data_IF_422548088875
#
_entry.id   IF_422548088875
#
_cell.length_a   1.000
_cell.length_b   1.000
_cell.length_c   1.000
_cell.angle_alpha   90.00
_cell.angle_beta   90.00
_cell.angle_gamma   90.00
#
_symmetry.space_group_name_H-M   'P 1'
#
loop_
_entity.id
_entity.type
_entity.pdbx_description
1 polymer ?
#
# COMPACT_ATOMS: atom_id res chain seq x y z
N UNK A 1 -41.45 -33.98 29.13
CA UNK A 1 -40.73 -33.78 29.89
C UNK A 1 -38.85 -33.71 29.29
N UNK A 2 -38.62 -33.22 28.54
CA UNK A 2 -37.04 -32.91 28.50
C UNK A 2 -36.60 -31.91 27.42
N UNK A 3 -36.27 -31.22 27.97
CA UNK A 3 -35.88 -29.51 27.61
C UNK A 3 -34.55 -29.56 26.71
N UNK A 4 -34.22 -29.38 25.38
CA UNK A 4 -32.94 -29.23 25.02
C UNK A 4 -32.73 -27.63 24.14
N UNK A 5 -31.86 -27.29 24.73
CA UNK A 5 -31.91 -25.65 24.98
C UNK A 5 -31.34 -24.81 23.58
N UNK A 6 -31.73 -23.82 23.29
CA UNK A 6 -31.47 -22.85 21.87
C UNK A 6 -30.01 -22.51 22.28
N UNK A 7 -28.87 -22.99 21.66
CA UNK A 7 -27.71 -22.23 21.85
C UNK A 7 -27.79 -20.84 21.14
N UNK A 8 -27.71 -19.54 22.10
CA UNK A 8 -27.09 -18.28 21.79
C UNK A 8 -25.97 -18.21 21.51
N UNK A 9 -25.43 -18.26 19.97
CA UNK A 9 -24.60 -17.82 19.08
C UNK A 9 -24.37 -16.32 19.24
N UNK A 10 -23.57 -15.71 20.32
CA UNK A 10 -23.03 -14.31 20.36
C UNK A 10 -22.66 -13.89 19.30
N UNK A 11 -23.41 -12.81 18.81
CA UNK A 11 -23.36 -11.98 17.77
C UNK A 11 -21.79 -11.04 18.28
N UNK A 12 -20.38 -11.57 17.91
CA UNK A 12 -19.33 -10.93 17.79
C UNK A 12 -19.44 -10.83 16.08
N UNK A 13 -20.17 -9.62 15.58
CA UNK A 13 -19.77 -9.10 14.60
C UNK A 13 -19.26 -8.07 14.76
N UNK A 14 -17.74 -8.13 15.36
CA UNK A 14 -16.62 -6.84 15.30
C UNK A 14 -16.82 -6.59 13.60
N UNK A 15 -16.60 -5.37 13.00
CA UNK A 15 -16.53 -4.94 12.19
C UNK A 15 -15.04 -5.10 11.95
N UNK A 16 -14.61 -6.38 10.98
CA UNK A 16 -13.47 -6.69 10.33
C UNK A 16 -12.72 -5.31 9.91
N UNK A 17 -11.22 -4.43 10.48
CA UNK A 17 -11.09 -3.38 10.00
C UNK A 17 -10.80 -3.50 8.49
N UNK A 18 -12.11 -2.42 8.05
CA UNK A 18 -11.89 -2.23 6.32
C UNK A 18 -9.97 -2.66 6.45
N UNK A 19 -9.68 -2.71 5.52
CA UNK A 19 -8.21 -3.14 4.60
C UNK A 19 -8.08 -1.90 4.54
N UNK A 20 -6.96 -1.45 5.38
CA UNK A 20 -6.51 0.23 5.21
C UNK A 20 -6.93 0.40 3.97
N UNK A 21 -7.17 1.54 3.44
CA UNK A 21 -7.41 2.12 2.14
C UNK A 21 -5.91 2.31 1.54
N UNK A 22 -5.47 1.52 0.55
CA UNK A 22 -4.34 1.06 0.10
C UNK A 22 -3.51 2.95 0.02
N UNK A 23 -2.43 2.45 0.49
CA UNK A 23 -1.75 4.72 0.39
C UNK A 23 -1.47 4.21 -1.11
N UNK A 24 -1.09 5.20 -1.50
CA UNK A 24 -1.12 5.28 -3.10
C UNK A 24 0.65 5.24 -2.99
N UNK A 25 1.69 4.98 -2.14
CA UNK A 25 2.79 4.09 -1.81
C UNK A 25 2.70 2.52 -2.45
N UNK A 26 1.72 2.13 -1.09
CA UNK A 26 1.26 0.40 -1.23
C UNK A 26 0.92 0.48 -3.05
N UNK A 27 0.09 0.96 -3.53
CA UNK A 27 -0.41 1.14 -4.74
C UNK A 27 0.60 1.19 -6.17
N UNK A 28 1.34 1.92 -6.14
CA UNK A 28 2.59 2.07 -6.53
C UNK A 28 3.61 1.19 -6.75
N UNK A 29 3.88 0.83 -5.33
CA UNK A 29 4.71 -0.37 -5.06
C UNK A 29 4.31 -1.27 -6.07
N UNK A 30 3.02 -1.89 -5.80
CA UNK A 30 2.63 -3.36 -6.36
C UNK A 30 2.43 -3.09 -7.82
N UNK A 31 2.16 -1.68 -8.32
CA UNK A 31 2.35 -1.67 -9.91
C UNK A 31 3.82 -1.89 -10.60
N UNK A 32 4.77 -0.91 -9.90
CA UNK A 32 6.16 -0.83 -10.21
C UNK A 32 6.83 -2.54 -9.79
N UNK A 33 6.91 -2.96 -9.11
CA UNK A 33 7.16 -4.36 -8.56
C UNK A 33 6.83 -5.66 -9.71
N UNK A 34 5.21 -5.07 -10.16
CA UNK A 34 4.64 -5.78 -11.20
C UNK A 34 5.56 -5.73 -12.67
N UNK A 35 5.52 -4.68 -12.69
CA UNK A 35 6.20 -4.03 -14.06
C UNK A 35 7.33 -4.15 -14.83
N UNK A 36 8.06 -4.50 -13.53
CA UNK A 36 9.52 -4.04 -13.67
C UNK A 36 10.27 -6.36 -12.73
N UNK A 37 9.33 -6.76 -12.09
CA UNK A 37 9.68 -7.88 -11.91
C UNK A 37 10.62 -8.18 -10.59
N UNK A 38 10.65 -6.77 -10.19
CA UNK A 38 11.45 -6.43 -8.60
C UNK A 38 10.76 -6.99 -7.30
N UNK A 39 11.86 -7.18 -6.42
CA UNK A 39 11.29 -7.10 -5.13
C UNK A 39 10.38 -5.94 -4.51
N UNK A 40 9.14 -6.35 -3.96
CA UNK A 40 8.33 -5.37 -3.35
C UNK A 40 8.44 -4.37 -2.24
N UNK A 41 9.82 -5.13 -1.16
CA UNK A 41 10.51 -4.47 -0.01
C UNK A 41 11.56 -3.51 -0.90
N UNK A 42 12.13 -3.64 -1.87
CA UNK A 42 13.19 -2.63 -2.39
C UNK A 42 12.65 -1.42 -3.22
N UNK A 43 11.37 -1.59 -3.83
CA UNK A 43 10.52 -1.14 -3.95
C UNK A 43 9.94 0.06 -3.40
N UNK A 44 9.46 -0.35 -2.14
CA UNK A 44 9.07 0.33 -0.92
C UNK A 44 10.59 1.26 -0.16
N UNK A 45 11.17 0.33 0.15
CA UNK A 45 12.65 1.36 0.33
C UNK A 45 13.45 2.92 -0.65
N UNK A 46 12.74 2.86 -2.06
CA UNK A 46 13.24 3.58 -2.95
C UNK A 46 12.00 4.50 -2.84
N UNK A 47 10.61 3.80 -2.84
CA UNK A 47 9.51 4.75 -3.02
C UNK A 47 9.72 5.95 -1.25
N UNK A 48 9.87 5.33 -0.23
CA UNK A 48 9.51 5.87 0.88
C UNK A 48 11.52 7.34 0.51
N UNK A 49 12.37 6.47 0.28
CA UNK A 49 13.05 8.08 -0.43
C UNK A 49 13.12 8.62 -1.17
N UNK A 50 12.50 8.48 -2.00
CA UNK A 50 11.40 9.71 -3.01
C UNK A 50 10.75 10.41 -1.92
N UNK A 51 9.57 10.25 -1.62
CA UNK A 51 8.98 10.82 -0.81
C UNK A 51 9.86 12.06 0.01
N UNK A 52 11.15 11.04 0.62
CA UNK A 52 11.77 12.23 1.58
C UNK A 52 12.57 13.50 0.67
N UNK A 53 12.53 13.10 -0.12
CA UNK A 53 13.32 13.70 -0.97
C UNK A 53 12.53 15.03 -1.47
N UNK A 54 10.59 14.87 -1.34
CA UNK A 54 10.20 15.76 -1.39
C UNK A 54 9.42 16.49 -0.05
N UNK A 55 9.69 15.91 1.03
CA UNK A 55 9.38 16.42 2.11
C UNK A 55 9.11 17.90 2.50
N UNK A 56 10.17 18.96 1.64
CA UNK A 56 10.18 19.98 1.73
C UNK A 56 9.67 20.67 1.00
N UNK A 57 8.67 20.36 -0.18
CA UNK A 57 8.11 20.96 -1.57
C UNK A 57 6.71 21.78 -1.12
N UNK A 58 7.10 23.07 -1.83
CA UNK A 58 5.69 23.64 -1.55
C UNK A 58 4.55 23.20 -2.13
N UNK A 59 4.19 22.39 -2.71
CA UNK A 59 3.49 21.71 -4.01
C UNK A 59 3.19 20.33 -3.48
N UNK A 60 2.47 19.92 -2.40
CA UNK A 60 2.71 18.46 -2.34
C UNK A 60 1.52 17.38 -3.41
N UNK A 61 0.26 18.26 -4.04
CA UNK A 61 -0.29 17.47 -5.14
C UNK A 61 0.60 16.80 -5.99
N UNK A 62 1.32 17.78 -6.22
CA UNK A 62 2.37 17.06 -7.82
C UNK A 62 3.50 15.78 -6.89
N UNK A 63 3.29 15.52 -5.60
CA UNK A 63 4.26 14.75 -4.76
C UNK A 63 4.10 12.91 -5.25
N UNK A 64 2.99 12.79 -5.77
CA UNK A 64 2.67 11.04 -6.31
C UNK A 64 3.10 10.77 -7.52
N UNK A 65 3.15 11.97 -8.51
CA UNK A 65 3.42 11.61 -9.99
C UNK A 65 4.95 11.98 -10.07
N UNK A 66 5.70 12.59 -9.33
CA UNK A 66 7.14 13.23 -8.86
C UNK A 66 7.84 11.69 -8.71
N UNK A 67 7.39 10.70 -7.51
CA UNK A 67 7.89 9.90 -7.20
C UNK A 67 7.78 8.66 -7.52
N UNK A 68 6.04 8.75 -8.53
CA UNK A 68 6.10 7.84 -9.39
C UNK A 68 7.22 7.83 -10.85
N UNK A 69 7.66 9.01 -11.29
CA UNK A 69 8.49 9.03 -12.10
C UNK A 69 9.99 8.97 -11.83
N UNK A 70 10.07 9.48 -10.72
CA UNK A 70 11.72 8.59 -10.05
C UNK A 70 11.81 7.29 -9.46
N UNK A 71 11.07 6.66 -9.19
CA UNK A 71 10.97 5.22 -9.38
C UNK A 71 11.23 4.35 -10.60
N UNK A 72 10.22 5.06 -11.61
CA UNK A 72 10.38 4.80 -12.75
C UNK A 72 11.21 4.66 -13.76
N UNK A 73 12.25 5.66 -13.09
CA UNK A 73 13.87 6.30 -13.66
C UNK A 73 14.40 5.28 -13.32
N UNK A 74 14.50 5.15 -12.17
CA UNK A 74 15.67 4.09 -11.18
C UNK A 74 15.39 2.53 -12.24
N UNK A 75 14.53 2.36 -12.50
CA UNK A 75 14.62 0.66 -13.11
C UNK A 75 14.51 0.62 -14.60
N UNK A 76 14.45 2.24 -15.36
CA UNK A 76 14.67 1.88 -16.41
C UNK A 76 16.03 1.72 -17.16
N UNK A 77 16.80 1.84 -16.24
CA UNK A 77 18.48 1.70 -16.54
C UNK A 77 18.50 0.08 -16.55
N UNK A 78 18.00 -0.85 -15.94
CA UNK A 78 18.30 -2.04 -15.93
C UNK A 78 17.80 -3.31 -16.50
N UNK A 79 17.07 -2.38 -17.84
CA UNK A 79 17.33 -3.83 -18.79
C UNK A 79 18.45 -3.88 -19.80
#
# INVERSE_FOLDING_TARGET
MTVVAAEAVPEDDEPLPAPPEASFVDLLVARVSREYGVDPEGVRDRAAAALAAFAGARVQTFVPILVEKRLRASYRGCR
#
